data_IF_801923848401
#
_entry.id   IF_801923848401
#
_cell.length_a   1.000
_cell.length_b   1.000
_cell.length_c   1.000
_cell.angle_alpha   90.00
_cell.angle_beta   90.00
_cell.angle_gamma   90.00
#
_symmetry.space_group_name_H-M   'P 1'
#
loop_
_entity.id
_entity.type
_entity.pdbx_description
1 polymer ?
#
# COMPACT_ATOMS: atom_id res chain seq x y z
N UNK A 1 32.30 28.80 -84.98
CA UNK A 1 31.40 28.63 -83.62
C UNK A 1 29.78 29.17 -84.13
N UNK A 2 29.01 27.81 -84.10
CA UNK A 2 27.67 28.22 -85.15
C UNK A 2 27.35 28.66 -83.58
N UNK A 3 26.20 30.03 -83.83
CA UNK A 3 25.19 30.88 -82.78
C UNK A 3 23.67 29.75 -83.05
N UNK A 4 22.99 29.48 -81.96
CA UNK A 4 22.12 28.38 -81.71
C UNK A 4 20.94 29.42 -81.47
N UNK A 5 20.02 30.03 -81.59
CA UNK A 5 18.81 30.77 -81.04
C UNK A 5 17.91 30.19 -80.81
N UNK A 6 17.60 30.02 -80.03
CA UNK A 6 16.87 29.12 -79.06
C UNK A 6 15.33 30.33 -78.39
N UNK A 7 14.20 29.80 -79.25
CA UNK A 7 13.24 30.30 -79.52
C UNK A 7 12.36 29.43 -78.19
N UNK A 8 11.89 30.86 -77.13
CA UNK A 8 11.23 30.60 -76.05
C UNK A 8 9.56 30.76 -76.58
N UNK A 9 8.61 29.26 -76.70
CA UNK A 9 7.52 29.78 -77.05
C UNK A 9 6.85 29.86 -75.35
N UNK A 10 6.56 31.14 -75.35
CA UNK A 10 5.59 31.48 -74.04
C UNK A 10 3.72 30.85 -74.48
N UNK A 11 3.47 29.89 -73.96
CA UNK A 11 2.68 29.23 -73.05
C UNK A 11 1.78 30.21 -72.50
N UNK A 12 0.62 30.70 -73.21
CA UNK A 12 -0.29 31.53 -72.20
C UNK A 12 -0.92 30.56 -71.43
N UNK A 13 -1.22 30.18 -70.81
CA UNK A 13 -2.16 29.45 -69.89
C UNK A 13 -3.54 30.33 -68.96
N UNK A 14 -4.40 30.62 -69.48
CA UNK A 14 -5.51 31.31 -69.12
C UNK A 14 -5.34 31.63 -67.32
N UNK A 15 -4.85 32.29 -66.90
CA UNK A 15 -5.15 32.48 -65.24
C UNK A 15 -6.87 32.57 -65.48
N UNK A 16 -7.28 31.44 -64.71
CA UNK A 16 -8.81 31.40 -64.41
C UNK A 16 -8.74 32.16 -62.94
N UNK A 17 -9.32 33.46 -63.49
CA UNK A 17 -9.75 34.16 -62.13
C UNK A 17 -10.19 33.29 -61.50
N UNK A 18 -9.76 32.02 -60.41
CA UNK A 18 -10.45 32.21 -59.32
C UNK A 18 -11.76 33.39 -58.39
N UNK A 19 -12.74 33.20 -58.89
CA UNK A 19 -13.43 34.53 -58.38
C UNK A 19 -13.81 34.18 -57.03
N UNK A 20 -12.83 34.94 -55.83
CA UNK A 20 -13.38 35.26 -54.72
C UNK A 20 -14.33 35.36 -54.62
N UNK A 21 -15.20 34.28 -53.66
CA UNK A 21 -16.87 34.25 -53.58
C UNK A 21 -16.67 35.14 -52.58
N UNK A 22 -17.84 36.35 -53.20
CA UNK A 22 -17.77 37.43 -52.11
C UNK A 22 -18.29 36.65 -50.64
N UNK A 23 -18.27 37.20 -50.11
CA UNK A 23 -18.56 37.17 -48.55
C UNK A 23 -19.93 38.21 -48.54
N UNK A 24 -20.98 37.19 -47.86
CA UNK A 24 -22.50 37.83 -47.58
C UNK A 24 -22.82 38.05 -46.35
N UNK A 25 -23.47 38.09 -45.87
CA UNK A 25 -24.75 38.64 -44.51
C UNK A 25 -25.91 37.94 -45.04
N UNK A 26 -26.28 37.05 -44.64
CA UNK A 26 -27.38 35.79 -44.77
C UNK A 26 -28.01 35.40 -43.56
N UNK A 27 -29.20 33.96 -43.91
CA UNK A 27 -29.65 33.00 -43.02
C UNK A 27 -30.13 32.08 -43.77
N UNK A 28 -29.76 30.91 -43.58
CA UNK A 28 -30.44 29.41 -43.81
C UNK A 28 -30.57 28.75 -42.98
N UNK A 29 -31.43 27.35 -43.04
CA UNK A 29 -31.66 26.80 -42.58
C UNK A 29 -30.22 25.32 -42.17
N UNK A 30 -29.93 25.04 -41.30
CA UNK A 30 -28.95 24.15 -41.25
C UNK A 30 -29.86 22.95 -40.12
N UNK A 31 -29.37 21.76 -40.28
CA UNK A 31 -29.92 20.39 -39.81
C UNK A 31 -29.04 19.95 -39.01
N UNK A 32 -28.66 19.26 -38.18
CA UNK A 32 -27.82 18.36 -37.34
C UNK A 32 -28.63 17.71 -36.12
N UNK A 33 -28.21 16.27 -36.90
CA UNK A 33 -29.03 15.18 -35.80
C UNK A 33 -30.18 15.27 -36.09
N UNK A 34 -30.90 15.45 -36.98
CA UNK A 34 -32.72 15.52 -37.36
C UNK A 34 -33.05 17.00 -36.93
N UNK A 35 -32.57 17.66 -35.90
CA UNK A 35 -32.82 19.05 -35.61
C UNK A 35 -32.63 20.20 -36.73
N UNK A 36 -33.88 20.74 -36.62
CA UNK A 36 -33.83 22.17 -37.56
C UNK A 36 -33.06 23.52 -36.95
N UNK A 37 -32.14 24.36 -37.20
CA UNK A 37 -31.49 25.26 -36.86
C UNK A 37 -32.11 26.33 -37.57
N UNK A 38 -31.92 27.36 -37.38
CA UNK A 38 -31.86 29.21 -37.95
C UNK A 38 -30.13 29.13 -37.87
N UNK A 39 -29.80 30.14 -38.90
CA UNK A 39 -28.80 30.02 -39.14
C UNK A 39 -28.40 31.88 -39.15
N UNK A 40 -27.66 32.49 -38.79
CA UNK A 40 -27.98 33.93 -39.56
C UNK A 40 -25.83 34.14 -39.08
N UNK A 41 -25.63 34.84 -40.43
CA UNK A 41 -24.32 35.38 -40.25
C UNK A 41 -23.51 35.45 -41.49
N UNK A 42 -22.31 34.97 -41.70
CA UNK A 42 -21.55 35.35 -42.83
C UNK A 42 -21.54 34.32 -43.62
N UNK A 43 -21.52 34.16 -45.12
CA UNK A 43 -22.26 33.04 -45.65
C UNK A 43 -21.49 33.50 -47.01
N UNK A 44 -20.95 32.21 -47.95
CA UNK A 44 -20.22 32.08 -49.22
C UNK A 44 -20.78 30.94 -49.95
N UNK A 45 -21.80 31.72 -51.18
CA UNK A 45 -22.09 30.56 -51.94
C UNK A 45 -23.10 29.53 -51.45
N UNK A 46 -24.07 30.42 -50.60
CA UNK A 46 -25.51 29.84 -49.77
C UNK A 46 -25.05 28.72 -48.58
N UNK A 47 -24.11 28.88 -47.94
CA UNK A 47 -23.32 28.00 -47.22
C UNK A 47 -22.90 29.01 -45.56
N UNK A 48 -22.66 28.35 -44.78
CA UNK A 48 -22.40 29.61 -44.04
C UNK A 48 -20.80 29.91 -43.77
N UNK A 49 -19.91 30.33 -43.27
CA UNK A 49 -18.58 30.56 -43.53
C UNK A 49 -18.39 31.62 -43.13
N UNK A 50 -17.38 31.44 -42.13
CA UNK A 50 -16.53 32.60 -40.82
C UNK A 50 -17.58 33.10 -39.94
N UNK A 51 -17.51 33.71 -39.20
CA UNK A 51 -18.73 34.07 -38.09
C UNK A 51 -20.18 34.02 -38.15
N UNK A 52 -21.22 33.51 -37.75
CA UNK A 52 -22.14 33.48 -37.96
C UNK A 52 -22.87 32.54 -36.10
N UNK A 53 -24.12 32.55 -36.38
CA UNK A 53 -24.70 31.99 -35.34
C UNK A 53 -26.08 30.89 -35.47
N UNK A 54 -26.35 30.14 -34.65
CA UNK A 54 -27.48 28.80 -34.94
C UNK A 54 -27.88 28.86 -33.24
N UNK A 55 -29.57 29.06 -34.25
CA UNK A 55 -30.78 28.54 -32.79
C UNK A 55 -31.44 27.29 -33.46
N UNK A 56 -31.39 26.32 -32.98
CA UNK A 56 -31.59 25.36 -32.89
C UNK A 56 -33.18 25.05 -32.41
N UNK A 57 -34.02 24.64 -33.05
CA UNK A 57 -35.39 24.23 -32.60
C UNK A 57 -36.01 23.21 -31.45
N UNK A 58 -34.76 22.78 -30.61
CA UNK A 58 -34.54 22.35 -29.78
C UNK A 58 -33.89 22.69 -28.33
N UNK A 59 -33.76 24.36 -28.87
CA UNK A 59 -33.31 25.36 -28.04
C UNK A 59 -31.62 25.69 -27.80
N UNK A 60 -31.03 24.42 -28.65
CA UNK A 60 -29.45 24.57 -28.96
C UNK A 60 -28.55 26.11 -29.19
N UNK A 61 -27.99 26.41 -28.91
CA UNK A 61 -27.24 27.74 -30.05
C UNK A 61 -25.71 27.37 -29.87
N UNK A 62 -25.38 27.80 -31.01
CA UNK A 62 -24.31 27.56 -31.46
C UNK A 62 -24.10 29.05 -31.99
N UNK A 63 -22.63 29.96 -31.17
CA UNK A 63 -22.02 31.00 -32.13
C UNK A 63 -20.67 30.80 -32.07
N UNK A 64 -20.33 30.91 -33.29
CA UNK A 64 -18.40 30.80 -33.56
C UNK A 64 -18.32 31.47 -34.92
N UNK A 65 -17.13 30.14 -34.93
CA UNK A 65 -17.06 30.13 -36.86
C UNK A 65 -17.32 29.22 -37.77
N UNK A 66 -17.08 29.35 -39.26
CA UNK A 66 -17.58 28.36 -39.64
C UNK A 66 -17.11 27.79 -40.91
N UNK A 67 -16.70 26.98 -41.65
CA UNK A 67 -15.92 26.89 -42.93
C UNK A 67 -17.09 25.84 -43.56
N UNK A 68 -17.30 26.11 -44.87
CA UNK A 68 -18.02 25.35 -45.84
C UNK A 68 -19.61 24.64 -45.05
N UNK A 69 -19.99 25.36 -44.56
CA UNK A 69 -21.18 25.38 -43.78
C UNK A 69 -21.02 24.19 -42.35
N UNK A 70 -20.11 24.28 -41.67
CA UNK A 70 -19.68 23.10 -40.47
C UNK A 70 -19.25 24.20 -39.94
N UNK A 71 -19.42 23.96 -38.50
CA UNK A 71 -18.45 24.65 -37.08
C UNK A 71 -17.15 24.11 -37.09
N UNK A 72 -15.86 25.56 -37.19
CA UNK A 72 -14.50 25.07 -37.29
C UNK A 72 -14.16 26.04 -36.36
N UNK A 73 -12.98 26.42 -35.98
CA UNK A 73 -12.19 27.52 -35.32
C UNK A 73 -12.85 27.33 -34.06
N UNK A 74 -13.16 28.85 -33.48
CA UNK A 74 -13.61 28.51 -32.34
C UNK A 74 -15.30 29.10 -31.85
N UNK A 75 -15.60 28.56 -31.01
CA UNK A 75 -17.08 28.64 -30.99
C UNK A 75 -17.71 28.54 -29.52
N UNK A 76 -18.75 28.86 -29.54
CA UNK A 76 -19.63 28.55 -27.97
C UNK A 76 -20.55 27.92 -28.39
N UNK A 77 -21.51 26.85 -28.08
CA UNK A 77 -22.51 26.30 -27.93
C UNK A 77 -23.02 26.25 -26.45
N UNK A 78 -24.64 26.22 -26.64
CA UNK A 78 -25.14 26.48 -25.45
C UNK A 78 -25.98 25.33 -25.78
N UNK A 79 -26.32 24.69 -24.58
CA UNK A 79 -27.17 23.29 -25.16
C UNK A 79 -28.75 24.04 -24.25
N UNK A 80 -29.71 23.74 -24.76
CA UNK A 80 -31.13 23.55 -23.85
C UNK A 80 -31.05 23.29 -22.24
N UNK A 81 -30.67 22.76 -22.06
CA UNK A 81 -30.29 22.48 -20.36
C UNK A 81 -29.70 23.15 -20.01
N UNK A 82 -29.06 24.00 -20.35
CA UNK A 82 -27.93 25.21 -19.76
C UNK A 82 -26.38 24.41 -19.74
N UNK A 83 -25.98 23.26 -20.01
CA UNK A 83 -24.54 22.85 -20.41
C UNK A 83 -23.98 23.95 -21.76
N UNK A 84 -22.70 24.22 -21.75
CA UNK A 84 -21.99 24.98 -22.27
C UNK A 84 -20.52 24.56 -22.67
N UNK A 85 -20.50 24.04 -24.15
CA UNK A 85 -18.77 24.18 -24.84
C UNK A 85 -18.56 25.47 -25.24
N UNK A 86 -17.27 26.01 -24.73
CA UNK A 86 -16.51 26.91 -24.80
C UNK A 86 -15.10 26.83 -25.41
N UNK A 87 -14.67 26.69 -27.03
CA UNK A 87 -13.46 26.09 -27.25
C UNK A 87 -13.38 25.95 -29.00
N UNK A 88 -12.70 25.07 -29.08
CA UNK A 88 -12.42 25.18 -30.71
C UNK A 88 -12.92 23.58 -31.50
N UNK A 89 -13.51 24.08 -32.16
CA UNK A 89 -14.14 23.26 -33.38
C UNK A 89 -13.87 22.60 -34.66
N UNK A 90 -13.20 21.59 -34.78
CA UNK A 90 -13.34 20.57 -36.35
C UNK A 90 -13.98 20.32 -36.69
N UNK A 91 -15.34 20.25 -37.84
CA UNK A 91 -15.83 19.91 -38.72
C UNK A 91 -17.38 18.95 -37.71
N UNK A 92 -17.76 20.33 -37.43
CA UNK A 92 -19.03 20.30 -36.09
C UNK A 92 -18.72 19.12 -34.95
N UNK A 93 -17.30 18.71 -34.71
CA UNK A 93 -16.82 18.43 -33.69
C UNK A 93 -16.06 19.54 -32.16
N UNK A 94 -16.26 19.07 -31.04
CA UNK A 94 -15.15 19.50 -30.17
C UNK A 94 -14.25 19.22 -30.41
N UNK A 95 -13.20 20.23 -29.96
CA UNK A 95 -11.54 19.96 -30.90
C UNK A 95 -10.77 20.57 -29.73
N UNK A 96 -9.69 20.51 -29.68
CA UNK A 96 -8.58 21.19 -29.67
C UNK A 96 -8.37 21.81 -28.10
N UNK A 97 -8.33 23.21 -27.60
CA UNK A 97 -8.69 23.27 -26.39
C UNK A 97 -10.05 23.98 -26.13
N UNK A 98 -10.83 23.82 -24.90
CA UNK A 98 -12.14 24.17 -24.87
C UNK A 98 -12.72 24.00 -23.28
N UNK A 99 -13.09 24.54 -23.00
CA UNK A 99 -14.33 24.66 -21.81
C UNK A 99 -15.05 24.43 -21.65
N UNK A 100 -15.78 23.01 -20.77
CA UNK A 100 -17.14 22.36 -21.13
C UNK A 100 -17.88 22.68 -19.01
N UNK A 101 -18.70 23.36 -19.29
CA UNK A 101 -19.31 23.52 -18.17
C UNK A 101 -20.47 23.08 -17.92
N UNK A 102 -20.96 22.00 -17.22
CA UNK A 102 -21.42 20.60 -16.92
C UNK A 102 -22.87 21.51 -16.18
N UNK A 103 -24.12 20.71 -16.38
CA UNK A 103 -25.41 20.99 -15.79
C UNK A 103 -24.89 20.58 -14.63
N UNK A 104 -24.55 20.35 -13.88
CA UNK A 104 -24.38 19.62 -12.23
C UNK A 104 -23.35 20.50 -11.29
N UNK A 105 -22.84 21.38 -12.24
CA UNK A 105 -21.99 22.54 -12.00
C UNK A 105 -20.36 22.39 -12.33
N UNK A 106 -20.10 20.92 -12.74
CA UNK A 106 -18.71 20.71 -13.17
C UNK A 106 -18.42 21.46 -13.89
N UNK A 107 -16.79 21.69 -14.01
CA UNK A 107 -16.50 22.28 -15.32
C UNK A 107 -15.52 21.55 -15.90
N UNK A 108 -14.82 21.39 -17.04
CA UNK A 108 -14.00 20.76 -17.57
C UNK A 108 -12.90 21.74 -18.37
N UNK A 109 -11.43 22.22 -18.29
CA UNK A 109 -10.60 22.92 -18.82
C UNK A 109 -9.50 21.92 -19.72
N UNK A 110 -9.64 22.12 -20.94
CA UNK A 110 -8.52 21.09 -20.99
C UNK A 110 -8.28 20.62 -22.85
N UNK A 111 -8.05 19.46 -23.30
CA UNK A 111 -7.61 18.99 -24.56
C UNK A 111 -8.86 18.47 -24.72
N UNK A 112 -9.57 18.23 -26.18
CA UNK A 112 -10.60 17.36 -26.75
C UNK A 112 -10.23 17.43 -28.34
N UNK A 113 -10.75 15.80 -28.44
CA UNK A 113 -10.72 15.24 -29.81
C UNK A 113 -12.30 14.59 -30.13
N UNK A 114 -12.74 15.16 -31.19
CA UNK A 114 -13.68 14.37 -31.61
C UNK A 114 -15.37 14.49 -30.61
N UNK A 115 -15.44 15.11 -29.64
CA UNK A 115 -16.39 15.65 -28.67
C UNK A 115 -15.88 14.88 -27.66
N UNK A 116 -14.91 14.21 -27.14
CA UNK A 116 -14.28 13.33 -26.31
C UNK A 116 -12.81 14.15 -25.62
N UNK A 117 -13.19 14.33 -24.13
CA UNK A 117 -12.22 14.84 -23.17
C UNK A 117 -10.54 13.79 -23.50
N UNK A 118 -9.57 14.56 -23.69
CA UNK A 118 -8.55 13.75 -24.64
C UNK A 118 -7.07 14.69 -23.98
N UNK A 119 -5.91 13.42 -23.71
CA UNK A 119 -4.62 14.55 -23.40
C UNK A 119 -5.01 15.29 -21.87
N UNK A 120 -4.25 15.99 -21.46
CA UNK A 120 -4.27 17.16 -20.34
C UNK A 120 -5.05 17.82 -20.42
N UNK A 121 -6.26 18.19 -18.85
CA UNK A 121 -7.00 18.80 -18.77
C UNK A 121 -7.53 18.90 -17.28
N UNK A 122 -7.90 19.67 -16.39
CA UNK A 122 -8.77 20.01 -15.64
C UNK A 122 -10.00 19.59 -15.41
N UNK A 123 -10.84 19.10 -14.81
CA UNK A 123 -12.08 18.72 -14.04
C UNK A 123 -11.76 19.36 -12.38
N UNK A 124 -12.72 20.59 -12.41
CA UNK A 124 -13.17 21.11 -11.20
C UNK A 124 -14.83 20.33 -10.87
N UNK A 125 -14.68 19.68 -10.08
CA UNK A 125 -16.14 18.76 -9.70
C UNK A 125 -16.87 20.17 -8.34
N UNK A 126 -18.30 20.04 -8.60
CA UNK A 126 -18.83 20.69 -8.05
C UNK A 126 -19.12 20.43 -6.55
N UNK A 127 -18.44 19.33 -5.76
CA UNK A 127 -18.39 19.28 -4.16
C UNK A 127 -16.83 19.64 -3.66
N UNK A 128 -16.24 20.83 -4.80
CA UNK A 128 -14.76 21.38 -4.64
C UNK A 128 -13.50 20.24 -4.93
N UNK A 129 -13.78 19.15 -5.70
CA UNK A 129 -12.40 18.07 -5.85
C UNK A 129 -12.23 18.68 -7.42
N UNK A 130 -10.59 18.52 -7.16
CA UNK A 130 -10.20 18.93 -8.51
C UNK A 130 -9.48 17.79 -8.83
N UNK A 131 -9.78 17.63 -10.05
CA UNK A 131 -8.73 16.21 -10.74
C UNK A 131 -7.67 16.96 -12.24
N UNK A 132 -6.21 17.33 -12.00
CA UNK A 132 -5.58 17.99 -12.66
C UNK A 132 -4.26 16.22 -13.49
N UNK A 133 -4.54 16.05 -14.69
CA UNK A 133 -4.11 14.91 -15.24
C UNK A 133 -4.24 14.72 -16.70
N UNK A 134 -3.96 13.62 -17.29
CA UNK A 134 -4.41 13.22 -18.65
C UNK A 134 -5.55 12.17 -18.67
N UNK A 135 -6.70 12.70 -19.51
CA UNK A 135 -8.03 12.17 -19.94
C UNK A 135 -7.47 11.40 -21.56
N UNK A 136 -8.51 10.23 -21.40
CA UNK A 136 -8.87 9.51 -22.73
C UNK A 136 -9.86 9.08 -22.38
N UNK A 137 -11.07 9.87 -23.76
CA UNK A 137 -12.24 9.08 -23.92
C UNK A 137 -13.57 9.29 -22.34
N UNK A 138 -13.06 10.83 -22.31
CA UNK A 138 -13.85 10.93 -20.87
C UNK A 138 -13.47 10.17 -20.16
N UNK A 139 -12.25 9.53 -19.85
CA UNK A 139 -11.78 8.82 -18.25
C UNK A 139 -10.39 9.08 -18.11
N UNK A 140 -10.17 9.61 -16.70
CA UNK A 140 -8.79 9.74 -16.12
C UNK A 140 -8.14 8.35 -16.78
N UNK A 141 -7.05 9.18 -16.94
CA UNK A 141 -6.06 8.06 -17.76
C UNK A 141 -4.73 8.39 -17.31
N UNK A 142 -3.52 7.60 -17.67
CA UNK A 142 -1.63 8.80 -17.64
C UNK A 142 -1.72 8.69 -16.16
N UNK A 143 -1.14 9.97 -15.79
CA UNK A 143 -0.89 10.85 -14.86
C UNK A 143 -1.55 11.80 -14.32
N UNK A 144 -2.07 11.62 -13.28
CA UNK A 144 -3.11 13.00 -12.93
C UNK A 144 -3.18 13.15 -11.11
N UNK A 145 -3.75 14.19 -10.93
CA UNK A 145 -3.71 14.94 -9.11
C UNK A 145 -4.65 14.81 -9.15
N UNK A 146 -5.47 13.96 -8.29
CA UNK A 146 -6.79 14.11 -7.41
C UNK A 146 -6.82 14.35 -6.21
N UNK A 147 -6.90 16.28 -5.91
CA UNK A 147 -7.23 16.63 -4.51
C UNK A 147 -8.26 16.91 -4.21
N UNK A 148 -9.06 16.36 -2.99
CA UNK A 148 -10.37 16.09 -2.83
C UNK A 148 -10.79 17.66 -1.70
N UNK A 149 -11.56 17.89 -1.66
CA UNK A 149 -11.85 19.76 -1.16
C UNK A 149 -12.02 20.08 0.38
N UNK A 150 -11.24 18.19 0.77
CA UNK A 150 -11.04 18.36 1.93
C UNK A 150 -9.49 18.69 2.29
N UNK A 151 -8.63 18.81 1.10
CA UNK A 151 -6.97 18.61 1.15
C UNK A 151 -6.39 17.70 0.99
N UNK A 152 -6.92 16.22 1.07
CA UNK A 152 -6.28 14.94 1.05
C UNK A 152 -5.71 15.19 -0.35
N UNK A 153 -5.39 14.45 -0.63
CA UNK A 153 -5.10 14.28 -2.40
C UNK A 153 -4.42 12.44 -2.84
N UNK A 154 -4.38 12.43 -3.95
CA UNK A 154 -4.02 10.85 -4.82
C UNK A 154 -3.31 11.51 -6.07
N UNK A 155 -2.04 11.34 -6.16
CA UNK A 155 -0.84 11.61 -6.93
C UNK A 155 -0.01 10.75 -7.82
N UNK A 156 -0.83 10.27 -9.02
CA UNK A 156 -0.07 8.98 -9.46
C UNK A 156 -0.28 8.25 -10.76
N UNK A 157 -0.92 7.15 -11.10
CA UNK A 157 -0.92 6.64 -12.43
C UNK A 157 -2.97 6.66 -12.39
N UNK A 158 -3.38 6.77 -13.24
CA UNK A 158 -5.08 6.23 -13.70
C UNK A 158 -5.34 5.36 -14.99
N UNK A 159 -5.80 4.72 -14.43
CA UNK A 159 -6.52 3.96 -16.01
C UNK A 159 -7.98 3.13 -15.71
N UNK A 160 -8.81 3.93 -16.70
CA UNK A 160 -10.10 3.91 -16.68
C UNK A 160 -10.88 4.85 -15.48
N UNK A 161 -10.64 5.54 -14.96
CA UNK A 161 -10.91 6.18 -13.63
C UNK A 161 -10.57 5.47 -12.31
N UNK A 162 -9.72 4.55 -12.75
CA UNK A 162 -9.11 3.83 -11.43
C UNK A 162 -7.93 4.20 -11.17
N UNK A 163 -7.58 4.52 -9.73
CA UNK A 163 -6.18 4.60 -9.03
C UNK A 163 -5.50 3.41 -9.44
N UNK A 164 -4.30 3.39 -10.43
CA UNK A 164 -3.35 2.36 -10.60
C UNK A 164 -1.86 2.22 -11.04
N UNK A 165 -1.42 1.33 -10.85
CA UNK A 165 0.23 2.04 -11.26
C UNK A 165 1.32 2.19 -9.58
N UNK A 166 1.90 3.13 -9.94
CA UNK A 166 2.55 3.86 -8.72
C UNK A 166 1.87 5.39 -8.82
N UNK A 167 1.63 5.47 -7.35
CA UNK A 167 1.09 6.81 -6.68
C UNK A 167 1.23 6.36 -5.42
N UNK A 168 1.28 8.27 -5.13
CA UNK A 168 1.12 8.56 -3.62
C UNK A 168 -0.18 8.79 -3.17
N UNK A 169 -0.77 8.72 -1.95
CA UNK A 169 -1.64 9.43 -1.60
C UNK A 169 -1.43 9.50 -0.15
N UNK A 170 -2.07 11.05 0.16
CA UNK A 170 -2.07 11.99 1.48
C UNK A 170 -3.75 12.25 2.34
N UNK A 171 -4.01 11.21 2.69
CA UNK A 171 -5.77 11.43 3.29
C UNK A 171 -5.89 12.58 4.02
N UNK A 172 -4.70 13.43 3.94
CA UNK A 172 -4.99 14.54 4.78
C UNK A 172 -5.25 14.46 6.91
N UNK A 173 -5.06 13.03 7.12
CA UNK A 173 -5.33 12.56 8.50
C UNK A 173 -3.54 12.32 9.29
N UNK A 174 -2.76 12.95 8.51
CA UNK A 174 -0.98 12.72 8.49
C UNK A 174 -0.81 11.08 7.76
N UNK A 175 -1.82 10.37 7.99
CA UNK A 175 -1.60 9.10 6.99
C UNK A 175 -1.31 8.99 5.67
N UNK A 176 -0.13 8.51 5.00
CA UNK A 176 0.26 8.67 3.71
C UNK A 176 0.29 6.98 3.15
N UNK A 177 0.39 7.25 2.15
CA UNK A 177 1.23 5.64 0.96
C UNK A 177 1.54 5.98 -0.18
N UNK A 178 2.63 5.69 -0.40
CA UNK A 178 3.49 5.51 -1.64
C UNK A 178 3.96 4.53 -1.85
N UNK A 179 3.34 3.62 -3.01
CA UNK A 179 3.32 2.19 -3.75
C UNK A 179 2.84 2.03 -4.80
N UNK A 180 2.53 0.69 -4.99
CA UNK A 180 1.57 0.64 -6.18
C UNK A 180 0.30 0.44 -5.54
N UNK A 181 -0.78 0.39 -6.78
CA UNK A 181 -1.90 0.69 -7.19
C UNK A 181 -2.69 -0.22 -7.96
N UNK A 182 -3.77 -0.41 -7.77
CA UNK A 182 -4.49 -1.99 -8.54
C UNK A 182 -6.47 -1.45 -8.55
N UNK A 183 -7.30 -0.73 -9.25
CA UNK A 183 -8.07 -1.12 -9.52
C UNK A 183 -8.78 -0.07 -7.95
N UNK A 184 -8.25 1.32 -7.63
CA UNK A 184 -8.70 1.85 -6.27
C UNK A 184 -8.24 1.23 -5.26
N UNK A 185 -7.26 0.13 -5.06
CA UNK A 185 -6.71 -0.80 -4.24
C UNK A 185 -5.44 -0.30 -3.90
N UNK A 186 -4.59 -0.78 -2.59
CA UNK A 186 -3.12 -0.65 -2.37
C UNK A 186 -2.91 -1.89 -2.70
N UNK A 187 -1.92 -2.40 -3.68
CA UNK A 187 -1.48 -3.44 -4.34
C UNK A 187 0.27 -3.57 -4.13
N UNK A 188 0.89 -4.40 -4.75
CA UNK A 188 2.40 -4.59 -4.82
C UNK A 188 2.84 -4.08 -3.56
N UNK A 189 4.43 -3.36 -3.72
CA UNK A 189 5.07 -3.10 -2.90
C UNK A 189 4.65 -1.41 -2.66
N UNK A 190 4.31 -1.16 -0.95
CA UNK A 190 4.34 0.50 -1.01
C UNK A 190 4.71 0.28 0.40
N UNK A 191 4.62 2.10 0.91
CA UNK A 191 5.03 2.25 2.23
C UNK A 191 3.72 3.05 2.81
N UNK A 192 3.85 2.88 3.90
CA UNK A 192 2.26 3.33 4.56
C UNK A 192 2.76 3.91 5.87
N UNK A 193 2.63 5.30 5.98
CA UNK A 193 2.85 5.48 6.74
C UNK A 193 1.32 6.15 7.83
N UNK A 194 1.39 5.49 8.99
CA UNK A 194 -0.01 5.79 9.37
C UNK A 194 -0.02 7.10 10.44
N UNK A 195 -1.35 7.55 10.44
CA UNK A 195 -1.61 8.65 11.57
C UNK A 195 -1.27 8.80 13.04
N UNK A 196 -0.77 7.93 13.81
CA UNK A 196 -0.23 7.24 15.08
C UNK A 196 1.11 7.55 14.80
N UNK A 197 2.30 7.23 14.00
CA UNK A 197 3.28 7.44 13.30
C UNK A 197 4.09 5.62 13.20
N UNK A 198 2.94 5.06 12.68
CA UNK A 198 3.26 3.69 12.48
C UNK A 198 4.11 3.66 10.91
N UNK A 199 4.88 2.75 10.59
CA UNK A 199 5.43 2.61 9.15
C UNK A 199 5.46 1.42 8.99
N UNK A 200 4.81 0.91 7.97
CA UNK A 200 4.66 -0.72 6.96
C UNK A 200 5.75 -0.24 6.08
N UNK A 201 6.32 -1.17 5.57
CA UNK A 201 7.17 -1.66 4.18
C UNK A 201 6.68 -2.52 4.28
N UNK A 202 6.02 -3.07 3.34
CA UNK A 202 5.88 -4.62 2.44
C UNK A 202 4.85 -4.34 1.16
N UNK A 203 4.51 -5.64 1.19
CA UNK A 203 3.57 -6.21 -0.01
C UNK A 203 2.26 -6.24 0.65
N UNK A 204 1.17 -5.46 -0.20
CA UNK A 204 -0.42 -5.29 -0.45
C UNK A 204 -0.71 -6.08 -1.05
N UNK A 205 -2.42 -6.62 -1.27
CA UNK A 205 -3.36 -6.92 -1.79
C UNK A 205 -4.47 -6.53 -1.43
N UNK A 206 -5.16 -6.25 -2.02
CA UNK A 206 -6.38 -5.31 -1.80
C UNK A 206 -6.71 -4.74 -0.84
N UNK A 207 -5.84 -3.80 -0.49
CA UNK A 207 -5.55 -2.54 0.81
C UNK A 207 -5.18 -3.40 1.68
N UNK A 208 -4.82 -4.64 1.96
CA UNK A 208 -4.50 -5.74 2.88
C UNK A 208 -3.03 -5.93 2.90
N UNK A 209 -2.18 -5.88 4.38
CA UNK A 209 -0.67 -6.29 3.96
C UNK A 209 -0.76 -7.70 3.92
N UNK A 210 0.02 -8.29 2.81
CA UNK A 210 0.40 -9.57 2.51
C UNK A 210 2.13 -9.79 2.23
N UNK A 211 2.18 -11.02 2.41
CA UNK A 211 4.01 -11.17 1.85
C UNK A 211 4.61 -10.48 3.33
N UNK A 212 5.97 -10.46 2.55
CA UNK A 212 6.99 -10.14 3.58
C UNK A 212 6.27 -8.54 3.21
N UNK A 213 6.89 -8.42 4.92
CA UNK A 213 7.24 -6.64 5.36
C UNK A 213 7.71 -6.13 6.25
N UNK A 214 8.32 -5.29 6.77
CA UNK A 214 8.87 -4.51 7.85
C UNK A 214 7.84 -3.36 8.66
N UNK A 215 7.26 -3.85 9.64
CA UNK A 215 6.29 -2.60 10.43
C UNK A 215 7.03 -2.21 11.52
N UNK A 216 7.34 -1.09 10.92
CA UNK A 216 7.82 -0.13 12.32
C UNK A 216 6.94 0.18 13.56
N UNK A 217 6.98 0.02 14.22
CA UNK A 217 6.27 0.65 15.61
C UNK A 217 7.04 1.99 16.31
N UNK A 218 5.57 2.88 16.62
CA UNK A 218 6.25 4.12 17.42
C UNK A 218 6.63 4.42 18.44
N UNK A 219 6.32 3.16 18.94
CA UNK A 219 7.32 3.07 20.46
C UNK A 219 8.68 2.73 20.29
N UNK A 220 9.36 2.26 19.19
CA UNK A 220 10.60 2.01 18.95
C UNK A 220 10.62 0.24 18.36
N UNK A 221 9.64 -0.13 18.82
CA UNK A 221 9.47 -1.67 18.08
C UNK A 221 9.65 -1.89 16.45
N UNK A 222 9.80 -3.26 16.13
CA UNK A 222 10.14 -3.40 14.60
C UNK A 222 9.40 -4.94 14.47
N UNK A 223 8.69 -5.23 13.75
CA UNK A 223 8.52 -6.46 13.34
C UNK A 223 9.01 -6.65 11.83
N UNK A 224 10.10 -7.55 11.07
CA UNK A 224 10.40 -8.19 9.65
C UNK A 224 9.98 -9.80 9.69
N UNK A 225 9.23 -10.05 9.05
CA UNK A 225 8.61 -11.31 8.48
C UNK A 225 7.27 -11.52 7.52
N UNK A 226 6.36 -12.31 7.40
CA UNK A 226 5.73 -12.45 6.56
C UNK A 226 4.12 -12.21 7.22
N UNK A 227 3.20 -11.79 6.09
CA UNK A 227 1.81 -11.51 6.72
C UNK A 227 1.10 -11.89 5.87
N UNK A 228 -0.06 -12.40 6.29
CA UNK A 228 -1.15 -12.85 5.42
C UNK A 228 -2.21 -11.90 5.85
N UNK A 229 -3.56 -11.99 5.18
CA UNK A 229 -4.43 -11.13 5.74
C UNK A 229 -4.35 -10.02 6.70
N UNK A 230 -3.62 -9.63 7.06
CA UNK A 230 -3.03 -8.40 7.92
C UNK A 230 -2.35 -8.83 9.14
N UNK A 231 -2.15 -10.32 8.84
CA UNK A 231 -1.31 -10.68 10.00
C UNK A 231 -0.20 -11.24 9.98
N UNK A 232 0.49 -11.27 11.06
CA UNK A 232 1.99 -11.96 10.94
C UNK A 232 2.04 -12.72 11.02
N UNK A 233 2.57 -13.90 10.12
CA UNK A 233 2.95 -15.05 9.96
C UNK A 233 4.20 -15.70 10.11
N UNK A 234 4.10 -17.20 10.09
CA UNK A 234 5.75 -18.16 9.45
C UNK A 234 6.43 -17.54 10.09
N UNK A 235 7.89 -17.63 9.47
CA UNK A 235 8.97 -17.08 10.04
C UNK A 235 9.29 -15.03 10.28
N UNK A 236 9.48 -14.94 11.22
CA UNK A 236 9.72 -13.81 11.58
C UNK A 236 11.19 -13.01 12.57
N UNK A 237 11.32 -11.49 12.47
CA UNK A 237 11.69 -11.47 13.72
C UNK A 237 11.25 -10.22 14.10
N UNK A 238 10.98 -10.19 15.82
CA UNK A 238 10.39 -8.97 16.41
C UNK A 238 11.82 -8.51 17.00
N UNK A 239 11.86 -7.12 16.99
CA UNK A 239 13.28 -6.64 18.14
C UNK A 239 12.55 -5.47 18.49
N UNK A 240 12.02 -5.49 20.15
CA UNK A 240 11.90 -4.49 21.16
C UNK A 240 12.55 -3.57 20.75
N UNK A 241 11.70 -2.20 21.38
CA UNK A 241 12.65 -0.97 21.38
C UNK A 241 13.62 -1.11 23.36
N UNK A 242 12.88 -2.14 23.71
CA UNK A 242 14.04 -2.29 25.22
C UNK A 242 15.33 -3.02 24.88
N UNK A 243 15.63 -3.22 23.43
CA UNK A 243 17.04 -4.40 23.37
C UNK A 243 16.14 -6.34 23.05
N UNK A 244 15.62 -6.35 23.63
CA UNK A 244 14.87 -7.99 23.59
C UNK A 244 14.47 -8.19 21.73
N UNK A 245 15.30 -9.24 21.44
CA UNK A 245 14.90 -9.95 20.44
C UNK A 245 14.14 -11.35 20.29
N UNK A 246 13.04 -11.21 19.29
CA UNK A 246 12.42 -12.44 19.09
C UNK A 246 12.69 -12.82 17.70
N UNK A 247 13.27 -14.10 17.64
CA UNK A 247 13.37 -14.56 16.02
C UNK A 247 12.67 -16.26 15.75
N UNK A 248 11.87 -16.27 15.41
CA UNK A 248 10.66 -17.69 15.08
C UNK A 248 9.37 -17.36 14.38
N UNK A 249 8.28 -18.86 14.75
CA UNK A 249 7.26 -18.50 13.85
C UNK A 249 6.32 -18.06 14.35
N UNK A 250 5.50 -17.22 13.67
CA UNK A 250 4.31 -16.63 14.29
C UNK A 250 2.85 -17.39 13.61
N UNK A 251 1.93 -17.01 13.92
CA UNK A 251 0.70 -17.27 14.01
C UNK A 251 -0.63 -16.26 14.59
N UNK A 252 -1.46 -15.99 13.69
CA UNK A 252 -2.19 -14.70 13.70
C UNK A 252 -1.83 -13.58 14.43
N UNK A 253 -0.49 -13.09 14.50
CA UNK A 253 0.15 -12.49 15.34
C UNK A 253 0.71 -12.60 16.43
N UNK A 254 0.49 -13.67 16.81
CA UNK A 254 1.30 -13.90 18.50
C UNK A 254 2.27 -15.37 18.15
N UNK A 255 3.80 -15.21 18.73
CA UNK A 255 4.66 -16.08 18.45
C UNK A 255 4.13 -17.66 18.78
N UNK A 256 4.52 -18.46 18.14
CA UNK A 256 4.15 -19.85 17.89
C UNK A 256 5.10 -20.48 17.07
N UNK A 257 5.23 -22.28 17.69
CA UNK A 257 6.30 -22.82 17.32
C UNK A 257 7.42 -22.65 17.45
N UNK A 258 8.14 -22.95 16.82
CA UNK A 258 10.13 -22.95 17.44
C UNK A 258 10.44 -21.45 17.17
N UNK A 259 10.84 -21.07 18.43
CA UNK A 259 11.67 -19.60 18.13
C UNK A 259 12.60 -19.74 19.80
N UNK A 260 13.35 -18.37 18.98
CA UNK A 260 14.39 -18.29 19.61
C UNK A 260 14.43 -16.41 20.60
N UNK A 261 14.08 -16.51 22.10
CA UNK A 261 14.00 -14.82 22.60
C UNK A 261 15.25 -14.54 22.84
N UNK A 262 16.21 -13.45 22.31
CA UNK A 262 16.95 -13.08 23.06
C UNK A 262 16.70 -12.18 24.31
N UNK A 263 16.81 -11.44 25.17
CA UNK A 263 17.25 -10.72 26.08
C UNK A 263 17.68 -10.09 26.40
N UNK A 264 17.66 -8.34 26.12
CA UNK A 264 19.02 -7.66 26.84
C UNK A 264 19.95 -7.79 27.84
N UNK A 265 18.97 -8.38 28.67
CA UNK A 265 19.87 -8.70 29.96
C UNK A 265 21.09 -9.70 29.80
N UNK A 266 20.90 -10.34 28.24
CA UNK A 266 21.71 -11.48 27.74
C UNK A 266 21.60 -13.08 28.33
N UNK A 267 20.18 -13.12 28.54
CA UNK A 267 19.48 -14.54 28.50
C UNK A 267 18.91 -14.64 27.43
N UNK A 268 19.21 -16.15 27.56
CA UNK A 268 18.12 -16.33 25.68
C UNK A 268 17.64 -17.99 26.11
N UNK A 269 16.20 -17.94 25.21
CA UNK A 269 15.66 -18.83 25.26
C UNK A 269 15.45 -19.79 23.89
N UNK A 270 15.75 -20.82 23.46
CA UNK A 270 15.54 -21.37 22.64
C UNK A 270 14.71 -22.71 22.76
N UNK A 271 13.24 -22.68 21.83
CA UNK A 271 12.36 -23.84 22.04
C UNK A 271 11.07 -23.26 21.30
N UNK A 272 10.07 -24.42 21.80
CA UNK A 272 8.71 -23.96 21.57
C UNK A 272 7.63 -22.65 21.98
N UNK A 273 7.31 -22.63 21.59
CA UNK A 273 5.99 -21.57 21.99
C UNK A 273 4.84 -21.36 21.43
N UNK A 274 3.96 -21.42 22.33
CA UNK A 274 2.25 -21.03 22.25
C UNK A 274 1.86 -20.04 22.42
N UNK A 275 1.12 -19.18 21.80
CA UNK A 275 0.39 -17.85 22.47
C UNK A 275 1.36 -16.89 22.94
N UNK A 276 2.36 -16.75 22.25
CA UNK A 276 3.43 -15.73 22.79
C UNK A 276 4.14 -16.23 24.25
N UNK A 277 3.61 -17.23 24.95
CA UNK A 277 4.60 -18.40 25.76
C UNK A 277 5.50 -19.19 25.28
N UNK A 278 6.25 -19.77 26.41
CA UNK A 278 7.50 -20.69 26.26
C UNK A 278 6.23 -21.49 26.38
N UNK A 279 6.05 -22.96 25.64
CA UNK A 279 5.26 -23.84 25.64
C UNK A 279 5.70 -25.26 24.99
N UNK A 280 6.40 -26.26 25.29
CA UNK A 280 7.42 -27.62 25.21
C UNK A 280 8.25 -27.45 25.24
N UNK A 281 9.12 -28.19 24.99
CA UNK A 281 10.49 -28.21 25.27
C UNK A 281 11.02 -26.95 24.33
N UNK A 282 12.18 -26.61 25.68
CA UNK A 282 13.02 -25.61 25.10
C UNK A 282 14.58 -25.64 26.38
N UNK A 283 14.87 -24.39 25.73
CA UNK A 283 16.21 -24.36 26.41
C UNK A 283 16.71 -22.33 26.92
N UNK A 284 16.52 -22.74 27.81
CA UNK A 284 17.19 -21.29 29.33
C UNK A 284 18.25 -21.03 29.30
N UNK A 285 19.26 -20.15 28.01
CA UNK A 285 20.21 -19.61 28.41
C UNK A 285 20.87 -18.44 29.48
N UNK A 286 21.30 -18.50 30.50
CA UNK A 286 21.55 -17.38 31.36
C UNK A 286 22.49 -16.77 30.78
N UNK A 287 22.72 -15.45 30.97
CA UNK A 287 23.79 -14.91 31.24
C UNK A 287 25.13 -15.07 32.28
N UNK A 288 24.98 -15.77 32.73
CA UNK A 288 25.47 -16.26 33.78
C UNK A 288 26.76 -17.89 33.66
N UNK A 289 25.84 -17.65 32.71
CA UNK A 289 26.09 -19.49 31.94
C UNK A 289 25.26 -20.86 32.19
N UNK A 290 24.48 -20.53 33.19
CA UNK A 290 23.57 -21.19 33.79
C UNK A 290 22.81 -21.63 32.52
N UNK A 291 22.66 -23.09 32.25
CA UNK A 291 21.66 -23.85 31.27
C UNK A 291 20.15 -24.41 31.69
N UNK A 292 19.36 -24.08 31.69
CA UNK A 292 18.10 -24.92 31.87
C UNK A 292 17.00 -25.60 30.68
N UNK A 293 17.34 -26.99 30.37
CA UNK A 293 17.05 -27.60 29.08
C UNK A 293 15.69 -28.59 30.06
N UNK A 294 14.80 -28.67 29.04
CA UNK A 294 13.53 -29.71 30.05
C UNK A 294 12.37 -29.00 29.42
N UNK A 295 10.77 -29.23 29.90
CA UNK A 295 9.79 -28.96 29.66
C UNK A 295 9.51 -27.25 30.00
N UNK A 296 8.39 -26.90 29.79
CA UNK A 296 8.32 -25.71 29.54
C UNK A 296 6.51 -25.58 29.41
N UNK A 297 5.66 -24.54 30.28
CA UNK A 297 4.46 -25.20 30.10
C UNK A 297 3.58 -23.38 30.94
N UNK A 298 3.37 -22.56 29.55
CA UNK A 298 2.83 -21.21 30.00
C UNK A 298 3.95 -19.96 30.49
N UNK A 299 4.84 -20.60 29.99
CA UNK A 299 6.06 -19.44 30.41
C UNK A 299 6.90 -20.06 31.60
N UNK A 300 7.00 -20.88 32.37
CA UNK A 300 7.71 -21.56 33.13
C UNK A 300 8.31 -23.24 33.23
N UNK A 301 9.33 -23.37 33.85
CA UNK A 301 9.42 -24.83 33.46
C UNK A 301 8.44 -25.61 34.46
N UNK A 302 8.29 -26.98 33.76
CA UNK A 302 7.19 -27.77 34.11
C UNK A 302 7.11 -28.94 33.77
N UNK A 303 7.76 -30.29 34.68
CA UNK A 303 8.00 -31.24 34.10
C UNK A 303 9.55 -31.19 34.41
N UNK A 304 10.46 -32.61 34.29
CA UNK A 304 11.65 -33.03 33.26
C UNK A 304 12.07 -31.70 32.83
N UNK A 305 13.55 -31.50 33.95
CA UNK A 305 14.54 -30.65 33.32
C UNK A 305 15.89 -31.48 33.64
N UNK A 306 16.61 -30.88 33.09
CA UNK A 306 18.12 -30.62 33.22
C UNK A 306 19.15 -29.40 33.49
N UNK A 307 19.88 -29.16 34.37
CA UNK A 307 20.41 -27.85 34.86
C UNK A 307 21.99 -28.45 34.53
N UNK A 308 22.40 -27.50 33.93
CA UNK A 308 23.86 -27.03 33.90
C UNK A 308 24.38 -25.66 34.41
N UNK A 309 24.77 -25.76 35.67
CA UNK A 309 25.06 -24.54 35.92
C UNK A 309 26.74 -24.78 35.44
N UNK A 310 27.02 -22.82 35.57
CA UNK A 310 28.12 -22.18 35.49
C UNK A 310 29.58 -22.89 36.14
N UNK A 311 28.94 -23.46 37.59
CA UNK A 311 30.36 -23.60 38.28
C UNK A 311 30.10 -25.03 38.20
N UNK A 312 30.00 -25.76 37.15
CA UNK A 312 30.01 -26.84 36.68
C UNK A 312 28.69 -28.22 37.51
N UNK A 313 28.23 -27.54 38.08
CA UNK A 313 27.20 -28.24 38.68
C UNK A 313 26.17 -28.85 37.65
N UNK A 314 25.82 -30.27 37.76
CA UNK A 314 24.61 -30.81 36.82
C UNK A 314 23.41 -31.07 38.16
N UNK A 315 22.07 -30.76 37.45
CA UNK A 315 20.92 -31.16 38.24
C UNK A 315 20.32 -31.63 37.06
N UNK A 316 19.50 -32.52 37.47
CA UNK A 316 18.13 -33.50 36.42
C UNK A 316 17.16 -33.48 37.82
N UNK A 317 16.13 -32.61 37.86
CA UNK A 317 14.84 -33.52 38.41
C UNK A 317 13.38 -32.68 37.88
N UNK A 318 12.73 -32.16 39.21
CA UNK A 318 11.08 -32.26 38.27
C UNK A 318 10.65 -30.91 39.13
N UNK A 319 9.76 -30.13 37.76
CA UNK A 319 9.79 -28.90 38.38
C UNK A 319 8.36 -28.53 38.38
N UNK A 320 7.36 -28.07 38.89
CA UNK A 320 5.92 -27.92 39.16
C UNK A 320 5.41 -26.53 39.19
N UNK A 321 4.89 -25.58 37.91
CA UNK A 321 4.46 -24.42 38.19
C UNK A 321 5.98 -23.32 38.62
N UNK A 322 6.98 -23.89 37.76
CA UNK A 322 8.24 -23.12 37.86
C UNK A 322 9.33 -23.51 39.16
N UNK A 323 8.93 -24.44 40.40
CA UNK A 323 9.26 -24.37 41.60
C UNK A 323 9.95 -26.03 41.35
N UNK A 324 11.11 -26.46 41.89
CA UNK A 324 11.37 -27.53 42.31
C UNK A 324 10.79 -28.30 43.09
N UNK A 325 10.27 -29.50 41.92
CA UNK A 325 8.72 -30.52 42.93
C UNK A 325 9.23 -31.84 42.35
N UNK A 326 9.57 -32.82 43.14
CA UNK A 326 9.92 -34.33 43.00
C UNK A 326 10.84 -34.54 43.07
N UNK A 327 11.92 -36.01 42.59
CA UNK A 327 12.91 -36.34 42.44
C UNK A 327 13.82 -36.12 41.60
N UNK A 328 14.54 -35.34 42.58
CA UNK A 328 16.40 -35.13 41.91
C UNK A 328 17.43 -35.77 41.79
N UNK A 329 18.56 -35.41 40.92
CA UNK A 329 19.95 -35.80 41.42
C UNK A 329 20.77 -34.30 41.04
N UNK A 330 21.55 -34.70 41.66
CA UNK A 330 22.46 -33.27 41.68
C UNK A 330 23.57 -33.81 41.22
N UNK A 331 24.76 -33.06 40.54
CA UNK A 331 25.94 -33.81 40.75
C UNK A 331 26.98 -32.78 40.42
N UNK A 332 27.74 -32.51 41.54
CA UNK A 332 28.74 -31.28 41.81
C UNK A 332 30.19 -31.66 41.03
N UNK A 333 30.62 -30.24 40.38
CA UNK A 333 32.13 -30.98 39.32
C UNK A 333 33.39 -31.62 39.87
N UNK A 334 33.29 -32.04 41.34
CA UNK A 334 33.66 -32.78 42.10
C UNK A 334 33.61 -34.09 41.65
N UNK A 335 32.36 -34.93 41.30
CA UNK A 335 31.84 -35.82 41.13
C UNK A 335 30.70 -36.32 42.21
N UNK A 336 30.62 -35.37 43.13
CA UNK A 336 29.61 -35.69 44.39
C UNK A 336 28.64 -35.86 44.22
N UNK A 337 27.70 -36.95 44.10
CA UNK A 337 26.40 -36.67 43.79
C UNK A 337 25.45 -37.14 44.86
N UNK A 338 24.49 -36.46 45.24
CA UNK A 338 22.91 -35.91 45.97
C UNK A 338 21.88 -36.88 44.82
N UNK A 339 21.39 -37.55 45.55
CA UNK A 339 19.95 -38.13 44.66
C UNK A 339 18.41 -38.11 46.07
N UNK A 340 17.70 -36.92 45.88
CA UNK A 340 16.95 -36.79 46.76
C UNK A 340 15.23 -36.26 46.32
N UNK A 341 14.93 -35.27 47.27
CA UNK A 341 13.43 -34.98 46.60
C UNK A 341 13.40 -33.31 47.17
N UNK A 342 12.46 -32.59 46.45
CA UNK A 342 12.20 -31.21 46.62
C UNK A 342 10.73 -31.06 46.70
N UNK A 343 10.10 -30.29 47.12
CA UNK A 343 8.97 -29.89 47.50
C UNK A 343 8.79 -28.26 47.68
N UNK A 344 8.30 -27.63 46.42
CA UNK A 344 8.03 -26.37 46.49
C UNK A 344 9.37 -25.68 46.75
N UNK A 345 10.45 -25.71 46.07
CA UNK A 345 12.12 -25.28 46.06
C UNK A 345 12.92 -25.55 47.40
N UNK A 346 12.04 -26.51 48.41
CA UNK A 346 12.89 -26.92 49.60
C UNK A 346 12.92 -28.26 49.60
N UNK A 347 14.00 -28.47 49.71
CA UNK A 347 14.29 -29.98 50.36
C UNK A 347 13.60 -30.85 50.90
N UNK A 348 12.69 -31.83 50.49
CA UNK A 348 11.89 -32.53 51.67
C UNK A 348 11.77 -33.99 51.38
N UNK A 349 11.86 -34.89 52.24
CA UNK A 349 12.19 -36.60 52.25
C UNK A 349 13.29 -37.48 51.92
N UNK A 350 13.74 -38.01 51.80
CA UNK A 350 14.99 -39.04 51.88
C UNK A 350 15.92 -38.98 50.84
N UNK A 351 17.31 -38.41 51.45
CA UNK A 351 18.02 -38.51 50.68
C UNK A 351 19.27 -39.58 50.54
N UNK A 352 19.77 -39.66 49.18
CA UNK A 352 21.38 -40.43 49.58
C UNK A 352 22.35 -39.95 48.93
N UNK A 353 23.58 -39.78 49.52
CA UNK A 353 24.85 -38.90 48.65
C UNK A 353 25.29 -39.65 48.12
N UNK A 354 26.41 -39.73 47.59
CA UNK A 354 27.17 -40.90 46.90
C UNK A 354 28.69 -39.88 46.09
N UNK A 355 30.02 -40.54 46.64
CA UNK A 355 31.34 -39.95 46.56
C UNK A 355 31.16 -40.41 44.71
N UNK A 356 32.26 -39.63 44.27
CA UNK A 356 32.58 -39.91 42.33
C UNK A 356 32.69 -41.41 41.91
N UNK A 357 33.06 -41.97 42.89
CA UNK A 357 33.10 -44.01 42.87
C UNK A 357 31.71 -44.40 42.94
N UNK A 358 30.83 -43.79 43.52
CA UNK A 358 29.69 -44.12 43.53
C UNK A 358 29.32 -44.59 44.94
N UNK A 359 30.38 -45.10 45.83
CA UNK A 359 30.24 -45.45 47.09
C UNK A 359 29.41 -44.14 48.12
N UNK A 360 28.62 -44.97 48.67
CA UNK A 360 27.49 -44.32 49.78
C UNK A 360 28.14 -43.93 50.82
N UNK A 361 28.26 -42.30 50.46
CA UNK A 361 28.88 -41.53 52.22
C UNK A 361 27.74 -40.63 52.94
N UNK A 362 26.33 -40.71 52.84
CA UNK A 362 25.50 -40.04 54.12
C UNK A 362 24.12 -40.64 53.50
N UNK A 363 23.14 -41.08 54.09
CA UNK A 363 21.44 -41.11 53.67
C UNK A 363 21.31 -40.75 54.94
N UNK A 364 19.73 -40.11 54.38
CA UNK A 364 18.87 -39.54 55.86
C UNK A 364 17.52 -39.35 54.77
N UNK A 365 17.25 -38.19 55.39
CA UNK A 365 16.07 -37.61 55.14
C UNK A 365 16.30 -35.75 55.62
N UNK A 366 15.36 -35.27 55.00
CA UNK A 366 14.80 -33.96 54.97
C UNK A 366 13.57 -33.51 55.06
N UNK A 367 12.96 -32.62 56.12
CA UNK A 367 12.33 -32.00 56.39
C UNK A 367 11.87 -30.61 56.67
N UNK A 368 11.13 -30.08 55.40
CA UNK A 368 11.10 -29.10 55.64
C UNK A 368 12.25 -28.10 55.66
N UNK A 369 13.23 -28.74 54.21
CA UNK A 369 14.67 -28.29 54.25
C UNK A 369 15.52 -28.49 55.31
N UNK A 370 15.58 -28.79 56.66
CA UNK A 370 16.38 -29.66 58.16
C UNK A 370 16.55 -30.88 57.71
N UNK A 371 18.05 -30.93 57.55
CA UNK A 371 18.43 -32.41 57.28
C UNK A 371 18.73 -33.43 58.43
N UNK A 372 18.49 -34.60 58.40
CA UNK A 372 18.72 -35.46 59.71
C UNK A 372 18.86 -36.66 58.83
N UNK A 373 20.56 -36.89 59.02
CA UNK A 373 21.33 -38.26 59.10
C UNK A 373 20.96 -39.55 59.57
N UNK A 374 20.80 -40.33 58.77
CA UNK A 374 20.62 -41.62 59.59
C UNK A 374 21.76 -42.42 60.46
N UNK A 375 21.81 -42.84 61.01
CA UNK A 375 22.53 -43.46 62.33
C UNK A 375 23.65 -44.15 61.30
#
# INVERSE_FOLDING_TARGET
>A
MKNNIIFFFLLFIPLTSLGQKKISLGSCTIEEMGVKGTYKGQMVGGKPQGKGSVVFENGNLYEGDFSKGKRQGYGVYTFADGERYEGQWLLNQQHGRGTYYFNNNNKYVGLWFRDFQQGHGIMYYFNGDVYNGEWFKDMRQGKGKYTYSNGAFYDGQWVNDKKAGKGFFDWGDGTTYDGDWKNNQRSGYGVNVYADGDVYKGQWRDDIQQGRGIYHFQNGDEYEGDYEQGERTGEGIFKYANGDRYTGHFVEGDKNGEGTFAWHNGDRYEGAWKNDLQNGHGKLIKKNGDVFEGLFSNGKIDGEVIIHYANGTRFKGVYRNGMRNGKCIEESKDGKRFEGMYVNDIRDGKFVEKDRNGQVISTGHYESGRRFNDK
#
